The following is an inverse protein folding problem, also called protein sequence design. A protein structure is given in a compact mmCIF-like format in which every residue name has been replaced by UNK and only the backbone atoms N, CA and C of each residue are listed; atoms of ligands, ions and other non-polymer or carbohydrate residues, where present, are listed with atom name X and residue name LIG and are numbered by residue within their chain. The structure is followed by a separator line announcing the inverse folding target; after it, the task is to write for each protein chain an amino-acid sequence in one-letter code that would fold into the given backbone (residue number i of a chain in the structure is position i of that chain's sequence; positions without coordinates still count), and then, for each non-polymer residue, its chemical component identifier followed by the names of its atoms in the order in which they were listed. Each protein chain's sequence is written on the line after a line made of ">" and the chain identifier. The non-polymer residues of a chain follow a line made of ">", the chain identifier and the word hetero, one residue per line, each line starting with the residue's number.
data_IF_354780930675
#
_entry.id   IF_354780930675
#
_cell.length_a   1.000
_cell.length_b   1.000
_cell.length_c   1.000
_cell.angle_alpha   90.00
_cell.angle_beta   90.00
_cell.angle_gamma   90.00
#
_symmetry.space_group_name_H-M   'P 1'
#
loop_
_entity.id
_entity.type
_entity.pdbx_description
1 polymer ?
#
# COMPACT_ATOMS: atom_id res chain seq x y z
N UNK A 1 -16.27 -30.45 5.16
CA UNK A 1 -16.72 -29.46 4.48
C UNK A 1 -16.07 -28.35 3.95
N UNK A 2 -14.93 -28.48 3.25
CA UNK A 2 -14.53 -27.15 2.56
C UNK A 2 -14.66 -26.45 1.63
N UNK A 3 -15.68 -25.11 2.56
CA UNK A 3 -16.43 -24.27 1.32
C UNK A 3 -14.96 -23.35 0.22
N UNK A 4 -15.23 -23.36 -1.40
CA UNK A 4 -14.12 -22.52 -1.65
C UNK A 4 -14.43 -21.33 -1.64
N UNK A 5 -13.70 -20.48 -1.65
CA UNK A 5 -13.47 -18.91 -1.01
C UNK A 5 -14.07 -18.51 -1.88
N UNK A 6 -15.18 -17.91 -2.20
CA UNK A 6 -15.62 -17.15 -2.95
C UNK A 6 -14.56 -16.12 -4.26
N UNK A 7 -14.88 -16.43 -5.33
CA UNK A 7 -13.86 -15.93 -6.27
C UNK A 7 -13.33 -14.73 -6.75
N UNK A 8 -13.63 -13.64 -5.81
CA UNK A 8 -13.60 -12.61 -5.93
C UNK A 8 -13.22 -11.40 -4.97
N UNK A 9 -12.53 -11.77 -3.93
CA UNK A 9 -11.64 -11.02 -3.19
C UNK A 9 -10.30 -10.52 -3.59
N UNK A 10 -10.65 -9.32 -4.08
CA UNK A 10 -9.06 -8.41 -4.96
C UNK A 10 -8.44 -8.48 -3.42
N UNK A 11 -6.97 -9.35 -4.05
CA UNK A 11 -6.05 -8.84 -3.09
C UNK A 11 -5.54 -7.51 -2.75
N UNK A 12 -5.64 -6.90 -1.18
CA UNK A 12 -5.52 -5.36 -1.19
C UNK A 12 -4.07 -5.70 -1.78
N UNK A 13 -3.82 -3.78 -1.72
CA UNK A 13 -2.07 -3.69 -2.43
C UNK A 13 -1.79 -2.81 -1.00
N UNK A 14 -0.90 -3.41 -0.60
CA UNK A 14 -0.21 -3.30 0.42
C UNK A 14 0.92 -2.14 0.77
N UNK A 15 0.70 -1.08 0.62
CA UNK A 15 2.19 0.24 0.71
C UNK A 15 2.49 0.43 2.12
N UNK A 16 3.81 -0.06 2.18
CA UNK A 16 4.54 -0.23 3.55
C UNK A 16 5.67 1.56 3.24
N UNK A 17 5.96 1.97 4.43
CA UNK A 17 7.20 3.10 4.36
C UNK A 17 7.45 2.96 6.27
N UNK A 18 9.21 3.14 5.39
CA UNK A 18 10.24 2.31 6.73
C UNK A 18 10.43 4.14 7.34
N UNK A 19 11.14 3.86 8.44
CA UNK A 19 11.75 5.42 8.77
C UNK A 19 12.42 6.00 8.35
N UNK A 20 13.36 5.20 6.95
CA UNK A 20 13.82 6.37 6.57
C UNK A 20 13.56 7.16 5.39
N UNK A 21 11.92 7.09 5.50
CA UNK A 21 10.97 7.37 4.32
C UNK A 21 11.37 6.65 2.94
N UNK A 22 11.77 5.80 3.05
CA UNK A 22 11.42 4.11 1.79
C UNK A 22 10.10 4.17 1.84
N UNK A 23 9.24 3.67 0.38
CA UNK A 23 8.24 3.16 0.16
C UNK A 23 8.46 2.08 -0.76
N UNK A 24 7.73 1.27 -0.05
CA UNK A 24 7.54 -0.50 -0.71
C UNK A 24 6.38 -0.82 -1.03
N UNK A 25 5.72 -1.87 -2.23
CA UNK A 25 4.59 -1.76 -2.36
C UNK A 25 4.66 -3.39 -2.68
N UNK A 26 3.82 -4.22 -2.14
CA UNK A 26 3.23 -5.69 -2.22
C UNK A 26 2.70 -5.44 -3.85
N UNK A 27 2.87 -5.44 -5.05
CA UNK A 27 2.53 -5.05 -6.24
C UNK A 27 3.24 -5.01 -7.22
N UNK A 28 3.39 -5.73 -8.31
CA UNK A 28 4.08 -5.43 -9.21
C UNK A 28 5.89 -6.02 -9.43
N UNK A 29 6.95 -5.74 -10.03
CA UNK A 29 7.86 -6.56 -9.03
C UNK A 29 9.31 -5.71 -8.10
N UNK A 30 9.82 -6.75 -7.59
CA UNK A 30 10.40 -6.32 -6.46
C UNK A 30 10.02 -5.28 -5.78
N UNK A 31 8.90 -6.39 -4.96
CA UNK A 31 8.12 -5.98 -3.57
C UNK A 31 9.64 -5.44 -2.37
N UNK A 32 10.25 -6.11 -2.33
CA UNK A 32 11.61 -5.98 -1.33
C UNK A 32 12.36 -5.22 -1.15
N UNK A 33 12.12 -4.25 -2.84
CA UNK A 33 12.84 -2.94 -2.83
C UNK A 33 12.15 -1.75 -2.94
N UNK A 34 13.26 -0.90 -1.96
CA UNK A 34 12.18 0.52 -1.70
C UNK A 34 12.08 1.33 -3.52
N UNK A 35 11.16 1.51 -3.57
CA UNK A 35 10.66 2.44 -4.47
C UNK A 35 10.15 3.61 -4.85
N UNK A 36 10.51 4.32 -5.77
CA UNK A 36 10.69 5.84 -6.25
C UNK A 36 9.28 6.40 -5.75
N UNK A 37 8.69 7.49 -5.03
CA UNK A 37 7.49 8.00 -4.92
C UNK A 37 6.91 8.27 -6.36
N UNK A 38 7.40 8.90 -7.28
CA UNK A 38 6.63 8.68 -8.48
C UNK A 38 6.05 7.13 -9.24
N UNK A 39 7.60 6.56 -9.23
CA UNK A 39 7.36 4.59 -9.19
C UNK A 39 6.21 4.08 -8.70
N UNK A 40 6.29 4.04 -7.16
CA UNK A 40 4.86 3.77 -6.86
C UNK A 40 3.26 4.52 -6.95
N UNK A 41 3.53 5.79 -7.59
CA UNK A 41 2.17 6.55 -8.09
C UNK A 41 1.33 5.96 -9.43
N UNK A 42 2.72 5.64 -10.25
CA UNK A 42 2.45 4.90 -11.56
C UNK A 42 1.78 3.48 -11.32
N UNK A 43 2.49 2.86 -10.68
CA UNK A 43 2.19 1.10 -10.31
C UNK A 43 0.46 1.34 -9.59
N UNK A 44 0.10 2.14 -8.73
CA UNK A 44 -0.68 2.09 -7.94
C UNK A 44 -1.90 2.76 -9.08
N UNK A 45 -1.63 3.91 -9.73
CA UNK A 45 -2.77 4.67 -10.73
C UNK A 45 -2.90 3.38 -11.90
N UNK A 46 -1.81 2.49 -12.58
CA UNK A 46 -2.10 1.35 -13.23
C UNK A 46 -2.79 0.35 -12.55
N UNK A 47 -2.58 -0.13 -11.49
CA UNK A 47 -3.53 -1.32 -10.73
C UNK A 47 -4.87 -0.24 -10.72
N UNK A 48 -5.13 0.53 -10.21
CA UNK A 48 -6.25 1.22 -9.86
C UNK A 48 -7.67 1.69 -11.51
N UNK A 49 -6.42 2.04 -12.27
CA UNK A 49 -7.10 1.74 -13.94
C UNK A 49 -7.74 -0.10 -14.02
N UNK A 50 -6.98 -0.58 -13.69
CA UNK A 50 -7.07 -2.24 -14.05
C UNK A 50 -8.19 -2.93 -13.16
N UNK A 51 -7.95 -2.57 -11.92
CA UNK A 51 -9.34 -2.34 -10.65
C UNK A 51 -9.68 -1.95 -9.80
N UNK A 52 -10.78 -0.78 -10.36
CA UNK A 52 -11.33 0.02 -9.64
C UNK A 52 -11.86 -0.53 -8.57
N UNK A 53 -11.61 0.24 -7.84
CA UNK A 53 -11.93 0.47 -6.12
C UNK A 53 -11.58 -1.07 -5.56
N UNK A 54 -9.87 -1.62 -5.96
CA UNK A 54 -9.10 -2.49 -5.10
C UNK A 54 -8.74 -1.38 -3.28
N UNK A 55 -8.93 -2.51 -2.58
CA UNK A 55 -8.52 -1.79 -1.25
C UNK A 55 -6.97 -1.74 -1.42
N UNK A 56 -6.57 -0.22 -1.14
CA UNK A 56 -5.09 0.31 -0.55
C UNK A 56 -4.96 0.53 0.83
N UNK A 57 -3.95 -0.49 1.48
CA UNK A 57 -3.50 -0.35 2.82
C UNK A 57 -2.26 -0.23 2.63
N UNK A 58 -2.17 0.99 4.15
CA UNK A 58 -0.94 1.57 4.59
C UNK A 58 -0.36 0.98 5.56
N UNK A 59 0.51 0.57 5.57
CA UNK A 59 1.10 0.23 6.57
C UNK A 59 2.84 0.66 7.14
N UNK A 60 3.41 0.84 8.11
CA UNK A 60 4.51 1.63 8.66
C UNK A 60 5.16 0.85 9.89
N UNK A 61 5.84 0.49 10.29
CA UNK A 61 6.22 0.85 11.90
C UNK A 61 6.25 1.51 12.36
N UNK A 62 5.99 1.18 13.68
CA UNK A 62 5.93 2.45 15.02
C UNK A 62 6.28 3.64 15.22
N UNK A 63 7.81 3.21 14.92
CA UNK A 63 8.86 4.35 14.77
C UNK A 63 8.79 5.25 13.24
N UNK A 64 7.52 4.75 12.17
CA UNK A 64 7.43 5.89 11.36
C UNK A 64 7.49 6.85 11.65
N UNK A 65 8.27 8.34 11.27
CA UNK A 65 7.56 9.66 11.52
C UNK A 65 6.14 9.72 10.57
N UNK A 66 5.27 10.49 11.92
CA UNK A 66 4.05 10.86 11.45
C UNK A 66 3.85 11.55 9.42
N UNK A 67 5.05 12.58 9.27
CA UNK A 67 5.08 12.88 8.31
C UNK A 67 5.31 12.19 7.14
N UNK A 68 6.00 10.86 7.28
CA UNK A 68 5.93 10.40 6.33
C UNK A 68 4.84 9.65 5.99
N UNK A 69 4.02 8.80 6.85
CA UNK A 69 2.74 8.53 6.83
C UNK A 69 2.01 9.93 5.63
N UNK A 70 1.85 10.61 6.28
CA UNK A 70 1.27 11.82 5.54
C UNK A 70 1.72 12.25 3.96
N UNK A 71 3.03 12.16 4.05
CA UNK A 71 3.33 12.08 2.98
C UNK A 71 2.80 10.81 2.03
N UNK A 72 2.96 9.55 2.08
CA UNK A 72 2.33 8.46 1.54
C UNK A 72 1.14 8.29 1.50
N UNK A 73 0.08 8.85 2.29
CA UNK A 73 -1.26 9.10 1.71
C UNK A 73 -1.46 9.93 1.07
N UNK A 74 -0.53 11.50 1.08
CA UNK A 74 -0.65 12.35 -0.01
C UNK A 74 -0.18 11.30 -1.77
N UNK A 75 0.55 10.74 -1.78
CA UNK A 75 1.09 10.01 -2.96
C UNK A 75 -0.20 9.43 -3.31
N UNK A 76 -1.04 8.31 -2.48
CA UNK A 76 -2.03 7.28 -2.84
C UNK A 76 -3.63 8.45 -3.17
N UNK A 77 -3.45 9.62 -2.74
CA UNK A 77 -4.64 10.30 -3.48
C UNK A 77 -4.18 10.94 -4.53
N UNK A 78 -3.01 11.57 -4.91
CA UNK A 78 -2.50 12.01 -6.37
C UNK A 78 -2.80 10.62 -7.25
N UNK A 79 -2.28 9.19 -6.93
CA UNK A 79 -2.49 7.59 -7.87
C UNK A 79 -4.00 7.80 -7.91
N UNK A 80 -5.03 8.53 -7.52
CA UNK A 80 -6.06 8.04 -7.39
C UNK A 80 -7.02 7.55 -6.76
N UNK A 81 -6.09 7.15 -5.39
CA UNK A 81 -6.72 5.92 -4.02
C UNK A 81 -8.03 6.44 -3.59
N UNK A 82 -9.38 5.80 -3.71
CA UNK A 82 -10.43 6.13 -3.10
C UNK A 82 -10.39 6.55 -1.43
N UNK A 83 -9.95 5.54 -0.92
CA UNK A 83 -9.96 5.20 0.30
C UNK A 83 -8.55 4.29 0.85
N UNK A 84 -7.85 4.74 2.17
CA UNK A 84 -6.89 4.47 2.17
C UNK A 84 -7.18 3.31 3.73
N UNK A 85 -6.65 2.03 3.75
CA UNK A 85 -6.71 1.79 5.08
C UNK A 85 -5.38 1.51 5.87
N UNK A 86 -5.49 1.89 6.99
CA UNK A 86 -4.31 1.58 7.70
C UNK A 86 -3.97 0.23 8.53
N UNK A 87 -3.24 -0.04 8.21
CA UNK A 87 -2.98 -1.87 8.83
C UNK A 87 -1.27 -1.08 9.93
N UNK A 88 -1.32 -1.51 11.03
CA UNK A 88 -0.26 -1.19 11.75
C UNK A 88 0.08 -2.41 12.23
N UNK A 89 1.20 -3.07 11.81
CA UNK A 89 1.53 -4.30 12.82
C UNK A 89 2.26 -4.14 14.34
N UNK A 90 1.64 -4.52 15.04
CA UNK A 90 1.38 -5.07 16.29
C UNK A 90 3.29 -4.81 16.72
N UNK A 91 3.60 -3.84 17.90
CA UNK A 91 5.21 -4.35 17.76
C UNK A 91 5.33 -5.23 18.97
N UNK A 92 6.38 -5.71 17.88
CA UNK A 92 6.86 -6.88 18.34
C UNK A 92 7.16 -6.75 19.57
N UNK A 93 7.06 -7.30 20.48
CA UNK A 93 7.01 -7.29 22.35
C UNK A 93 8.60 -7.62 22.60
#
# INVERSE_FOLDING_TARGET
>A
PSAPLPPNEKEPVIVNVDKNGNFFINYGENQDAPVAPSILVNRVAALLKYQPGIPVLVGGDTNVPYGQIIQLMTLLQKAGVPSVGMITDPPEK
#
